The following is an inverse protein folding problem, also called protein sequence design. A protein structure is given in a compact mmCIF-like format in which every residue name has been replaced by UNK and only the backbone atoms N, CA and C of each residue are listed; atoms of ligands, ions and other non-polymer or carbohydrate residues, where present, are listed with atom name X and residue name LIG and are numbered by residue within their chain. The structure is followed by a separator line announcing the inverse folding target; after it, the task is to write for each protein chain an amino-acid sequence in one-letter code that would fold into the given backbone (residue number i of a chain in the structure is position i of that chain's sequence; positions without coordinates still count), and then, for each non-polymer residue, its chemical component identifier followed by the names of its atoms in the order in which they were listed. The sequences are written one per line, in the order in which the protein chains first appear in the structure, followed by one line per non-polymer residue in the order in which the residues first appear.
data_IF_118799290028
#
_entry.id   IF_118799290028
#
_cell.length_a   1.000
_cell.length_b   1.000
_cell.length_c   1.000
_cell.angle_alpha   90.00
_cell.angle_beta   90.00
_cell.angle_gamma   90.00
#
_symmetry.space_group_name_H-M   'P 1'
#
loop_
_entity.id
_entity.type
_entity.pdbx_description
1 polymer ?
#
# COMPACT_ATOMS: atom_id res chain seq x y z
N UNK A 1 -7.77 7.81 -15.40
CA UNK A 1 -7.00 7.73 -14.21
C UNK A 1 -7.62 6.73 -12.74
N UNK A 2 -6.81 5.81 -12.69
CA UNK A 2 -7.36 4.83 -11.65
C UNK A 2 -7.49 5.19 -10.44
N UNK A 3 -8.63 4.46 -9.94
CA UNK A 3 -9.64 4.92 -8.40
C UNK A 3 -8.23 4.65 -7.85
N UNK A 4 -8.42 5.54 -6.23
CA UNK A 4 -7.37 5.39 -5.44
C UNK A 4 -8.09 4.22 -4.66
N UNK A 5 -7.21 3.54 -4.38
CA UNK A 5 -7.36 1.97 -3.63
C UNK A 5 -7.27 2.57 -2.20
N UNK A 6 -8.19 1.74 -1.13
CA UNK A 6 -8.36 2.00 -0.11
C UNK A 6 -7.72 0.69 0.73
N UNK A 7 -6.17 0.96 1.12
CA UNK A 7 -5.69 -0.32 2.21
C UNK A 7 -5.97 -0.01 3.49
N UNK A 8 -6.96 -0.96 4.60
CA UNK A 8 -7.45 -1.36 5.20
C UNK A 8 -6.37 -2.84 6.37
N UNK A 9 -6.49 -2.33 7.42
CA UNK A 9 -5.91 -3.65 8.27
C UNK A 9 -6.63 -3.48 9.46
N UNK A 10 -7.56 -5.05 9.28
CA UNK A 10 -8.32 -6.05 10.53
C UNK A 10 -7.55 -6.15 11.67
N UNK A 11 -7.62 -5.17 13.12
CA UNK A 11 -6.81 -5.29 14.01
C UNK A 11 -8.25 -6.19 15.42
N UNK A 12 -7.58 -6.64 16.47
CA UNK A 12 -9.15 -7.31 17.31
C UNK A 12 -9.42 -5.80 17.99
N UNK A 13 -9.04 -4.92 17.97
CA UNK A 13 -9.46 -3.53 17.89
C UNK A 13 -10.77 -2.83 17.03
N UNK A 14 -10.78 -3.55 15.82
CA UNK A 14 -11.63 -2.98 14.64
C UNK A 14 -10.55 -2.86 13.30
N UNK A 15 -11.29 -2.68 12.12
CA UNK A 15 -10.70 -1.95 11.05
C UNK A 15 -10.53 -0.87 11.21
N UNK A 16 -8.73 -0.80 10.39
CA UNK A 16 -8.47 0.80 10.61
C UNK A 16 -7.61 1.33 9.03
N UNK A 17 -8.56 2.37 8.60
CA UNK A 17 -7.66 2.83 7.81
C UNK A 17 -6.12 3.15 7.38
N UNK A 18 -5.41 2.45 7.06
CA UNK A 18 -4.16 2.89 6.93
C UNK A 18 -3.71 3.71 6.30
N UNK A 19 -3.89 3.45 5.17
CA UNK A 19 -3.27 4.52 3.73
C UNK A 19 -4.59 4.59 2.40
N UNK A 20 -3.59 4.86 1.52
CA UNK A 20 -4.70 5.19 -0.11
C UNK A 20 -2.90 4.86 -0.91
N UNK A 21 -3.53 3.85 -1.61
CA UNK A 21 -2.75 3.24 -2.77
C UNK A 21 -3.12 4.02 -4.08
N UNK A 22 -2.25 4.44 -4.55
CA UNK A 22 -2.28 5.58 -5.55
C UNK A 22 -1.84 4.53 -7.30
N UNK A 23 -2.14 4.73 -8.16
CA UNK A 23 -2.08 3.56 -9.14
C UNK A 23 -1.90 4.52 -10.43
N UNK A 24 -0.42 4.45 -11.06
CA UNK A 24 -0.30 5.23 -12.00
C UNK A 24 0.25 4.93 -13.07
N UNK A 25 -0.44 5.17 -14.55
CA UNK A 25 -0.03 5.07 -15.58
C UNK A 25 1.46 5.39 -15.76
N UNK A 26 2.55 4.70 -16.01
CA UNK A 26 4.11 5.67 -16.23
C UNK A 26 4.80 4.62 -17.53
N UNK A 27 5.07 5.23 -19.04
CA UNK A 27 5.95 4.83 -20.11
C UNK A 27 6.01 3.05 -19.89
N UNK A 28 5.03 2.60 -20.21
CA UNK A 28 4.79 1.45 -20.53
C UNK A 28 4.88 0.17 -19.30
N UNK A 29 4.97 1.04 -18.01
CA UNK A 29 4.46 0.20 -16.62
C UNK A 29 3.48 0.88 -15.88
N UNK A 30 2.92 0.06 -15.33
CA UNK A 30 1.83 0.99 -14.07
C UNK A 30 3.24 1.05 -12.90
N UNK A 31 3.30 1.84 -12.36
CA UNK A 31 3.65 2.41 -11.13
C UNK A 31 2.89 2.36 -10.03
N UNK A 32 3.31 2.02 -8.31
CA UNK A 32 2.33 2.39 -7.29
C UNK A 32 3.03 2.97 -6.21
N UNK A 33 1.88 3.96 -5.69
CA UNK A 33 2.34 4.74 -4.71
C UNK A 33 1.92 4.62 -3.47
N UNK A 34 1.86 4.29 -2.35
CA UNK A 34 1.30 4.61 -1.21
C UNK A 34 1.49 5.32 -0.39
N UNK A 35 0.62 5.93 0.27
CA UNK A 35 0.41 7.07 1.51
C UNK A 35 -0.16 6.88 2.77
N UNK A 36 0.05 6.89 3.72
CA UNK A 36 -0.34 6.74 5.22
C UNK A 36 -1.48 7.84 5.53
N UNK A 37 -2.46 6.83 5.80
CA UNK A 37 -3.10 7.81 6.57
C UNK A 37 -3.00 8.88 7.68
N UNK A 38 -3.29 9.80 7.69
CA UNK A 38 -3.72 10.35 9.21
C UNK A 38 -3.25 10.14 10.39
N UNK A 39 -4.86 9.09 10.03
CA UNK A 39 -5.53 8.53 11.54
C UNK A 39 -4.89 7.71 11.79
N UNK A 40 -4.02 6.69 10.64
CA UNK A 40 -2.75 5.45 10.96
C UNK A 40 -1.64 6.25 11.82
N UNK A 41 -1.35 6.84 11.12
CA UNK A 41 0.10 7.84 11.95
C UNK A 41 -0.37 7.87 13.18
N UNK A 42 -1.25 8.65 13.43
CA UNK A 42 -1.90 8.86 14.90
C UNK A 42 -1.88 7.86 15.90
N UNK A 43 -2.45 6.81 15.33
CA UNK A 43 -3.04 5.56 16.09
C UNK A 43 -1.67 4.89 16.60
N UNK A 44 -2.19 4.35 17.65
CA UNK A 44 -0.96 3.73 19.01
C UNK A 44 -0.53 2.54 18.57
N UNK A 45 -1.58 1.58 17.66
CA UNK A 45 -1.79 0.02 17.47
C UNK A 45 -0.65 0.42 15.67
N UNK A 46 0.02 1.66 15.25
CA UNK A 46 0.54 1.87 14.26
C UNK A 46 2.06 0.92 13.88
N UNK A 47 1.65 0.14 12.62
CA UNK A 47 2.97 -0.28 12.64
C UNK A 47 3.42 -0.17 10.82
N UNK A 48 4.63 -0.91 10.37
CA UNK A 48 5.00 -0.60 9.03
C UNK A 48 4.24 -1.75 7.94
N UNK A 49 3.73 -1.83 7.37
CA UNK A 49 2.87 -2.77 6.35
C UNK A 49 4.21 -3.94 5.73
N UNK A 50 5.17 -3.44 5.75
CA UNK A 50 6.48 -3.49 5.33
C UNK A 50 7.64 -3.37 5.11
N UNK A 51 8.57 -3.44 5.21
CA UNK A 51 10.27 -2.87 6.06
C UNK A 51 10.33 -1.61 5.28
N UNK A 52 9.76 -2.03 3.51
CA UNK A 52 10.22 -0.93 2.91
C UNK A 52 9.14 0.38 2.75
N UNK A 53 8.18 -0.22 3.28
CA UNK A 53 7.30 1.08 4.20
C UNK A 53 7.08 1.52 5.52
N UNK A 54 8.47 2.19 5.86
CA UNK A 54 8.88 2.58 7.21
C UNK A 54 7.19 3.40 7.29
N UNK A 55 7.01 3.19 8.65
CA UNK A 55 5.62 4.40 9.21
C UNK A 55 6.34 5.41 8.92
N UNK A 56 5.81 6.84 8.45
CA UNK A 56 5.77 8.03 7.97
C UNK A 56 5.32 8.74 7.11
N UNK A 57 5.47 9.91 7.21
CA UNK A 57 4.60 10.97 6.41
C UNK A 57 5.41 10.67 5.20
N UNK A 58 4.28 11.05 4.10
CA UNK A 58 4.63 11.53 3.07
C UNK A 58 4.30 10.10 1.79
N UNK A 59 4.56 9.99 1.00
CA UNK A 59 4.50 9.15 -0.17
C UNK A 59 5.55 8.26 -0.51
N UNK A 60 5.22 6.78 -0.65
CA UNK A 60 6.26 5.72 -0.60
C UNK A 60 6.12 5.25 -2.24
N UNK A 61 7.17 5.16 -2.43
CA UNK A 61 7.10 4.17 -3.77
C UNK A 61 7.85 2.72 -3.67
N UNK A 62 7.09 2.38 -4.32
CA UNK A 62 8.05 0.79 -4.42
C UNK A 62 9.93 0.67 -5.13
N UNK A 63 10.58 -0.04 -4.82
CA UNK A 63 11.69 -0.34 -5.64
C UNK A 63 11.57 0.08 -7.03
N UNK A 64 12.88 1.00 -7.44
CA UNK A 64 12.43 1.38 -8.68
C UNK A 64 13.06 -0.05 -9.61
N UNK A 65 12.80 -1.25 -9.25
CA UNK A 65 12.86 -2.67 -9.77
C UNK A 65 11.46 -3.54 -9.72
N UNK A 66 10.93 -3.14 -9.01
CA UNK A 66 9.25 -2.86 -8.58
C UNK A 66 7.79 -2.95 -9.17
N UNK A 67 7.05 -3.18 -9.73
CA UNK A 67 5.80 -2.56 -9.86
C UNK A 67 4.88 -2.64 -9.12
N UNK A 68 5.17 -3.34 -7.91
CA UNK A 68 3.75 -2.84 -6.86
C UNK A 68 4.79 -3.27 -5.34
N UNK A 69 4.47 -2.72 -4.41
CA UNK A 69 4.67 -3.68 -2.86
C UNK A 69 4.64 -5.10 -3.02
N UNK A 70 5.97 -5.41 -2.26
CA UNK A 70 5.58 -6.82 -1.87
C UNK A 70 4.37 -7.21 -0.47
N UNK A 71 3.85 -6.84 -0.06
CA UNK A 71 3.10 -7.40 0.78
C UNK A 71 1.47 -6.65 0.36
N UNK A 72 1.70 -5.87 -0.85
CA UNK A 72 0.13 -5.67 -1.60
C UNK A 72 -0.06 -6.64 -2.66
N UNK A 73 1.24 -6.43 -3.23
CA UNK A 73 1.40 -7.68 -4.43
C UNK A 73 0.66 -8.82 -4.04
N UNK A 74 1.54 -9.47 -2.94
CA UNK A 74 0.72 -10.75 -2.49
C UNK A 74 -0.79 -11.26 -2.56
N UNK A 75 -1.15 -10.23 -2.90
CA UNK A 75 -2.99 -10.42 -2.48
C UNK A 75 -3.66 -10.05 -4.30
N UNK A 76 -2.21 -10.16 -4.76
CA UNK A 76 -2.62 -10.21 -6.28
C UNK A 76 -3.39 -11.70 -6.38
N UNK A 77 -4.36 -11.71 -7.12
CA UNK A 77 -4.93 -13.14 -7.64
C UNK A 77 -3.74 -14.40 -8.25
N UNK A 78 -3.48 -15.12 -7.28
CA UNK A 78 -2.66 -16.18 -7.74
C UNK A 78 -3.07 -16.83 -9.26
N UNK A 79 -2.00 -16.68 -10.25
CA UNK A 79 -2.28 -17.25 -11.56
C UNK A 79 -1.96 -18.79 -11.76
N UNK A 80 -2.73 -19.12 -10.03
CA UNK A 80 -2.74 -20.57 -10.74
C UNK A 80 -4.17 -21.12 -11.19
N UNK A 81 -4.41 -21.05 -12.88
CA UNK A 81 -4.83 -21.19 -13.72
C UNK A 81 -4.78 -20.77 -15.06
N UNK A 82 -3.59 -20.31 -15.47
CA UNK A 82 -3.35 -19.94 -17.27
C UNK A 82 -2.46 -21.35 -17.61
#
# INVERSE_FOLDING_TARGET
MADPVEVHVSLPSGTHRVGTLHRAPSRGRETVSFEYHEGWLANEERFALEPALAVGKGRFYPDQECEMFGAIGDSAPDPWGR
#
